data_IF_531377124912
#
_entry.id   IF_531377124912
#
_cell.length_a   1.000
_cell.length_b   1.000
_cell.length_c   1.000
_cell.angle_alpha   90.00
_cell.angle_beta   90.00
_cell.angle_gamma   90.00
#
_symmetry.space_group_name_H-M   'P 1'
#
loop_
_entity.id
_entity.type
_entity.pdbx_description
1 polymer ?
#
# COMPACT_ATOMS: atom_id res chain seq x y z
N UNK A 1 0.74 24.55 1.95
CA UNK A 1 1.70 23.35 2.36
C UNK A 1 2.61 23.91 3.07
N UNK A 2 3.88 24.19 2.90
CA UNK A 2 4.85 24.72 3.23
C UNK A 2 4.54 25.67 4.36
N UNK A 3 3.90 26.45 4.63
CA UNK A 3 3.26 27.64 5.89
C UNK A 3 2.48 26.81 6.46
N UNK A 4 2.28 25.41 6.58
CA UNK A 4 1.29 24.77 7.62
C UNK A 4 2.70 23.57 7.80
N UNK A 5 3.93 23.47 7.57
CA UNK A 5 5.16 22.67 7.70
C UNK A 5 4.42 21.31 8.08
N UNK A 6 3.99 20.69 6.55
CA UNK A 6 3.81 19.48 6.89
C UNK A 6 4.79 18.39 6.44
N UNK A 7 4.69 17.68 7.26
CA UNK A 7 6.30 16.54 7.73
C UNK A 7 6.20 15.85 6.32
N UNK A 8 5.62 15.50 5.24
CA UNK A 8 6.05 14.96 3.94
C UNK A 8 4.58 15.58 3.19
N UNK A 9 5.26 15.61 1.43
CA UNK A 9 4.66 15.62 0.57
C UNK A 9 3.42 14.06 -0.07
N UNK A 10 2.06 14.24 -0.01
CA UNK A 10 1.38 13.24 -0.91
C UNK A 10 0.99 13.59 -2.21
N UNK A 11 1.56 12.87 -3.25
CA UNK A 11 1.37 13.10 -4.58
C UNK A 11 0.51 12.68 -5.15
N UNK A 12 -0.70 12.58 -5.68
CA UNK A 12 -1.22 11.86 -6.47
C UNK A 12 -1.09 11.66 -7.57
N UNK A 13 -1.41 10.21 -7.75
CA UNK A 13 -1.50 9.32 -9.50
C UNK A 13 -1.74 10.88 -10.34
N UNK A 14 -2.89 11.69 -10.90
CA UNK A 14 -2.66 12.68 -11.71
C UNK A 14 -1.29 13.60 -11.99
N UNK A 15 -0.71 13.58 -10.52
CA UNK A 15 0.35 14.58 -11.02
C UNK A 15 1.65 13.23 -10.96
N UNK A 16 1.94 12.67 -11.34
CA UNK A 16 2.90 11.76 -11.65
C UNK A 16 3.82 12.18 -12.92
N UNK A 17 2.99 12.60 -13.15
CA UNK A 17 3.45 12.94 -15.41
C UNK A 17 3.72 14.48 -14.89
N UNK A 18 3.64 15.69 -14.03
CA UNK A 18 4.10 16.91 -13.60
C UNK A 18 5.40 16.99 -13.37
N UNK A 19 6.61 17.24 -14.16
CA UNK A 19 8.24 17.14 -13.42
C UNK A 19 8.19 18.49 -13.24
N UNK A 20 7.25 19.64 -13.19
CA UNK A 20 7.30 21.02 -12.69
C UNK A 20 7.14 20.93 -11.61
N UNK A 21 6.18 20.46 -11.11
CA UNK A 21 5.97 20.15 -9.49
C UNK A 21 6.77 18.96 -8.62
N UNK A 22 6.96 18.06 -9.39
CA UNK A 22 7.82 17.03 -9.12
C UNK A 22 9.36 17.55 -8.26
N UNK A 23 10.24 18.60 -9.33
CA UNK A 23 10.93 19.21 -9.47
C UNK A 23 10.90 20.29 -7.78
N UNK A 24 9.67 20.61 -7.99
CA UNK A 24 9.40 21.98 -7.02
C UNK A 24 9.31 21.28 -5.38
N UNK A 25 8.75 20.26 -5.04
CA UNK A 25 8.33 19.23 -4.52
C UNK A 25 9.67 19.21 -3.53
N UNK A 26 10.75 18.13 -4.35
CA UNK A 26 11.71 18.21 -4.16
C UNK A 26 12.48 19.12 -3.29
N UNK A 27 12.33 20.32 -3.80
CA UNK A 27 13.29 21.22 -3.19
C UNK A 27 13.07 21.75 -1.75
N UNK A 28 11.84 20.74 -1.19
CA UNK A 28 11.29 21.17 0.14
C UNK A 28 12.37 20.45 1.41
N UNK A 29 12.90 19.10 0.64
CA UNK A 29 14.06 18.38 1.30
C UNK A 29 12.93 17.74 2.17
N UNK A 30 11.95 17.63 2.03
CA UNK A 30 10.94 16.46 3.19
C UNK A 30 9.98 15.62 2.35
N UNK A 31 9.98 14.05 2.82
CA UNK A 31 9.62 12.99 2.61
C UNK A 31 8.58 13.02 1.23
N UNK A 32 9.21 12.19 0.37
CA UNK A 32 7.44 12.60 -0.57
C UNK A 32 7.12 11.28 -0.93
N UNK A 33 5.61 11.24 -1.11
CA UNK A 33 4.85 9.80 -0.95
C UNK A 33 3.93 9.96 -2.49
N UNK A 34 4.22 9.27 -3.61
CA UNK A 34 4.21 9.17 -4.94
C UNK A 34 3.09 7.91 -5.05
N UNK A 35 1.65 8.19 -5.97
CA UNK A 35 1.12 7.04 -6.66
C UNK A 35 1.50 7.43 -7.64
N UNK A 36 1.30 5.74 -8.22
CA UNK A 36 1.29 5.55 -9.71
C UNK A 36 -0.01 4.80 -10.67
N UNK A 37 -1.14 5.50 -10.38
CA UNK A 37 -1.69 4.85 -11.33
C UNK A 37 -2.47 5.80 -12.07
N UNK A 38 -2.78 5.58 -13.52
CA UNK A 38 -3.11 6.33 -14.55
C UNK A 38 -1.55 6.09 -15.44
N UNK A 39 -0.72 5.27 -14.61
CA UNK A 39 0.57 5.54 -15.03
C UNK A 39 1.37 4.25 -15.84
N UNK A 40 2.46 4.56 -16.82
CA UNK A 40 3.14 3.53 -17.43
C UNK A 40 4.36 3.21 -16.32
N UNK A 41 5.45 2.02 -16.76
CA UNK A 41 6.45 2.05 -15.74
C UNK A 41 7.62 3.25 -16.33
N UNK A 42 7.42 3.52 -17.66
CA UNK A 42 8.29 3.98 -18.38
C UNK A 42 8.45 5.63 -17.35
N UNK A 43 7.04 6.05 -17.15
CA UNK A 43 6.49 7.49 -17.03
C UNK A 43 6.88 7.12 -15.12
N UNK A 44 6.71 6.59 -14.66
CA UNK A 44 7.23 5.92 -12.84
C UNK A 44 8.76 6.51 -13.15
N UNK A 45 9.47 5.78 -14.35
CA UNK A 45 11.08 5.85 -13.86
C UNK A 45 11.06 7.29 -14.50
N UNK A 46 10.80 7.73 -15.18
CA UNK A 46 11.00 9.11 -15.61
C UNK A 46 10.47 10.50 -13.96
N UNK A 47 9.42 10.01 -13.40
CA UNK A 47 9.11 10.33 -12.03
C UNK A 47 10.24 10.53 -10.70
N UNK A 48 10.62 9.25 -11.11
CA UNK A 48 12.10 9.02 -10.18
C UNK A 48 12.81 9.39 -10.32
N UNK A 49 13.20 9.39 -11.50
CA UNK A 49 14.56 10.43 -12.17
C UNK A 49 14.72 11.53 -11.48
N UNK A 50 13.93 12.47 -11.49
CA UNK A 50 13.31 13.88 -11.13
C UNK A 50 13.36 14.05 -9.73
N UNK A 51 12.45 12.84 -9.36
CA UNK A 51 12.10 12.79 -7.60
C UNK A 51 13.68 12.78 -6.65
N UNK A 52 14.47 11.65 -7.26
CA UNK A 52 15.44 10.95 -6.90
C UNK A 52 14.51 9.62 -5.51
N UNK A 53 15.46 8.50 -5.24
CA UNK A 53 15.10 7.91 -4.38
C UNK A 53 15.07 8.07 -2.95
N UNK A 54 15.77 9.01 -2.23
CA UNK A 54 15.89 9.77 -0.85
C UNK A 54 14.75 10.23 -0.42
N UNK A 55 14.27 9.45 0.59
CA UNK A 55 12.88 9.82 1.18
C UNK A 55 11.72 10.07 0.40
N UNK A 56 11.48 8.75 -0.74
CA UNK A 56 10.66 8.51 -1.68
C UNK A 56 9.72 7.25 -1.28
N UNK A 57 8.82 7.07 -1.54
CA UNK A 57 7.98 6.07 -0.99
C UNK A 57 6.51 6.16 -2.41
N UNK A 58 7.12 4.69 -2.67
CA UNK A 58 5.84 5.29 -4.30
C UNK A 58 5.04 3.78 -4.22
N UNK A 59 3.37 4.23 -3.78
CA UNK A 59 2.44 3.81 -3.69
C UNK A 59 2.00 3.17 -5.36
N UNK A 60 2.11 1.70 -5.68
CA UNK A 60 0.90 1.13 -6.06
C UNK A 60 -0.15 1.40 -5.99
N UNK A 61 -0.88 1.85 -7.22
CA UNK A 61 -2.13 2.50 -7.23
C UNK A 61 -3.09 1.77 -8.99
N UNK A 62 -4.57 1.99 -9.08
CA UNK A 62 -5.15 1.76 -9.90
C UNK A 62 -6.09 2.90 -10.07
N UNK A 63 -6.18 3.93 -10.54
CA UNK A 63 -7.45 5.10 -10.93
C UNK A 63 -8.75 4.87 -11.39
N UNK A 64 -9.25 4.53 -10.76
CA UNK A 64 -10.79 3.71 -11.10
C UNK A 64 -11.69 3.89 -9.39
N UNK A 65 -12.36 4.38 -9.83
CA UNK A 65 -13.62 5.05 -8.55
C UNK A 65 -14.65 4.18 -8.50
N UNK A 66 -15.28 2.93 -7.72
CA UNK A 66 -14.13 2.19 -7.27
C UNK A 66 -13.37 1.11 -8.23
N UNK A 67 -12.84 0.73 -8.55
CA UNK A 67 -11.70 -0.44 -9.13
C UNK A 67 -12.20 -1.73 -9.21
N UNK A 68 -12.51 -2.28 -10.30
CA UNK A 68 -12.58 -3.64 -9.96
C UNK A 68 -11.14 -4.86 -9.88
N UNK A 69 -11.48 -5.56 -8.96
CA UNK A 69 -10.61 -6.10 -8.55
C UNK A 69 -9.69 -6.90 -9.84
N UNK A 70 -10.07 -7.32 -10.42
CA UNK A 70 -9.56 -7.85 -11.67
C UNK A 70 -8.44 -6.74 -12.65
N UNK A 71 -8.18 -5.67 -12.08
CA UNK A 71 -7.61 -4.24 -12.59
C UNK A 71 -6.72 -3.57 -11.69
N UNK A 72 -6.56 -4.38 -10.33
CA UNK A 72 -5.63 -3.92 -9.80
C UNK A 72 -4.48 -4.57 -9.99
N UNK A 73 -4.27 -5.29 -10.40
CA UNK A 73 -2.58 -6.45 -10.28
C UNK A 73 -1.55 -5.81 -9.10
N UNK A 74 -2.28 -6.40 -7.92
CA UNK A 74 -1.42 -6.22 -6.82
C UNK A 74 -0.16 -6.72 -6.81
N UNK A 75 0.41 -7.30 -7.83
CA UNK A 75 1.63 -7.84 -7.92
C UNK A 75 2.75 -6.94 -8.71
N UNK A 76 1.90 -5.57 -9.37
CA UNK A 76 2.82 -5.00 -8.99
C UNK A 76 3.99 -4.32 -7.92
N UNK A 77 3.06 -4.44 -6.70
CA UNK A 77 4.00 -4.20 -5.50
C UNK A 77 5.47 -4.66 -5.92
N UNK A 78 5.29 -5.96 -6.21
CA UNK A 78 6.20 -6.95 -6.16
C UNK A 78 7.40 -6.36 -6.98
N UNK A 79 6.96 -5.89 -8.37
CA UNK A 79 7.49 -5.65 -9.39
C UNK A 79 8.40 -4.27 -8.69
N UNK A 80 7.61 -3.16 -8.33
CA UNK A 80 8.26 -2.05 -8.34
C UNK A 80 9.15 -2.31 -6.86
N UNK A 81 8.92 -3.11 -5.93
CA UNK A 81 10.10 -3.23 -4.99
C UNK A 81 11.36 -3.56 -5.40
N UNK A 82 11.19 -4.96 -6.34
CA UNK A 82 12.25 -5.10 -7.32
C UNK A 82 13.05 -4.45 -8.14
N UNK A 83 12.52 -3.49 -9.10
CA UNK A 83 12.76 -2.71 -9.32
C UNK A 83 13.20 -1.30 -8.77
N UNK A 84 13.11 -1.12 -7.69
CA UNK A 84 13.40 -0.10 -6.97
C UNK A 84 13.88 -0.49 -5.53
N UNK A 85 14.50 -1.17 -5.34
CA UNK A 85 14.81 -2.02 -4.32
C UNK A 85 15.47 -0.93 -2.59
N UNK A 86 15.77 -0.01 -2.80
CA UNK A 86 16.16 1.12 -2.17
C UNK A 86 14.89 2.15 -1.08
N UNK A 87 13.74 2.00 -2.75
CA UNK A 87 12.32 2.74 -2.06
C UNK A 87 11.41 1.73 -1.06
N UNK A 88 11.04 2.48 -0.45
CA UNK A 88 9.58 1.87 -0.10
C UNK A 88 8.84 1.67 -0.61
N UNK A 89 8.03 0.50 -0.58
CA UNK A 89 6.42 0.18 -1.74
C UNK A 89 5.20 0.91 -0.67
N UNK A 90 3.99 1.16 -1.35
CA UNK A 90 2.81 1.30 -0.52
C UNK A 90 2.09 0.87 -2.00
N UNK A 91 1.09 0.88 -1.38
CA UNK A 91 -0.46 0.39 -1.87
C UNK A 91 -1.41 1.90 -1.69
N UNK A 92 -2.07 2.45 -2.66
CA UNK A 92 -3.18 3.06 -2.63
C UNK A 92 -4.55 2.67 -3.34
N UNK A 93 -5.28 2.28 -2.50
CA UNK A 93 -6.55 1.73 -3.30
C UNK A 93 -7.68 2.35 -3.37
N UNK A 94 -8.50 2.31 -4.61
CA UNK A 94 -9.67 2.47 -4.67
C UNK A 94 -10.93 1.53 -5.19
N UNK A 95 -10.45 0.01 -4.31
CA UNK A 95 -11.23 -0.95 -4.45
C UNK A 95 -12.59 -0.93 -3.61
N UNK A 96 -13.54 -1.37 -3.59
CA UNK A 96 -14.63 -2.10 -2.79
C UNK A 96 -14.32 -3.09 -1.97
N UNK A 97 -14.72 -2.54 -0.26
CA UNK A 97 -13.84 -4.09 0.73
C UNK A 97 -12.64 -3.39 0.68
N UNK A 98 -12.31 -4.36 1.86
CA UNK A 98 -10.84 -4.67 2.76
C UNK A 98 -9.59 -5.43 2.44
N UNK A 99 -10.10 -6.31 1.65
CA UNK A 99 -9.48 -7.97 1.26
C UNK A 99 -8.24 -7.19 0.43
N UNK A 100 -7.93 -6.94 -0.87
CA UNK A 100 -7.10 -6.37 -1.75
C UNK A 100 -5.90 -5.27 -0.52
N UNK A 101 -6.84 -4.36 0.25
CA UNK A 101 -5.85 -3.85 1.14
C UNK A 101 -4.60 -4.70 1.67
N UNK A 102 -5.56 -5.54 2.47
CA UNK A 102 -4.76 -7.07 3.21
C UNK A 102 -4.06 -7.57 2.46
N UNK A 103 -4.15 -8.01 0.98
CA UNK A 103 -3.55 -8.65 0.54
C UNK A 103 -2.29 -7.89 -0.32
N UNK A 104 -2.29 -6.69 -0.34
CA UNK A 104 -1.08 -5.95 -0.68
C UNK A 104 -0.10 -5.80 0.87
N UNK A 105 -0.66 -5.62 1.51
CA UNK A 105 0.48 -5.62 2.70
C UNK A 105 0.95 -7.04 2.64
N UNK A 106 0.47 -8.20 2.74
CA UNK A 106 1.08 -9.45 2.27
C UNK A 106 2.17 -9.57 1.10
N UNK A 107 1.52 -8.78 0.31
CA UNK A 107 2.60 -8.81 -0.82
C UNK A 107 3.76 -7.58 -0.82
N UNK A 108 3.96 -7.24 0.21
CA UNK A 108 5.37 -6.42 0.70
C UNK A 108 4.68 -4.57 1.06
N UNK A 109 3.37 -3.80 0.65
CA UNK A 109 3.34 -2.70 0.93
C UNK A 109 3.24 -2.73 2.09
N UNK A 110 4.28 -1.64 2.40
CA UNK A 110 5.01 -1.16 3.60
C UNK A 110 3.66 0.46 4.43
N UNK A 111 2.99 0.76 3.25
CA UNK A 111 1.69 1.92 3.57
C UNK A 111 0.75 0.98 2.80
N UNK A 112 -0.87 1.92 3.17
CA UNK A 112 -1.92 1.70 2.69
C UNK A 112 -2.46 2.75 3.00
N UNK A 113 -3.07 3.27 1.86
CA UNK A 113 -3.48 4.62 1.49
C UNK A 113 -5.09 4.05 0.96
N UNK A 114 -6.20 4.60 2.22
CA UNK A 114 -7.77 4.81 1.50
C UNK A 114 -8.19 5.65 1.46
N UNK A 115 -9.62 5.83 0.49
CA UNK A 115 -10.27 6.95 0.81
C UNK A 115 -11.20 6.51 1.94
N UNK A 116 -11.27 7.84 2.95
CA UNK A 116 -12.44 7.38 4.32
C UNK A 116 -13.47 8.56 4.08
N UNK A 117 -14.79 7.73 4.43
CA UNK A 117 -15.98 8.35 4.67
C UNK A 117 -16.84 8.51 6.01
N UNK A 118 -18.03 9.56 6.40
CA UNK A 118 -18.59 8.51 7.38
C UNK A 118 -19.81 8.14 6.83
N UNK A 119 -19.74 8.37 5.80
CA UNK A 119 -21.03 7.52 4.84
C UNK A 119 -20.72 7.42 3.44
N UNK A 120 -21.10 5.99 3.13
CA UNK A 120 -20.95 5.90 1.54
C UNK A 120 -21.88 6.26 0.60
N UNK A 121 -23.07 6.47 1.47
CA UNK A 121 -24.17 6.79 1.03
C UNK A 121 -24.07 8.11 -0.04
N UNK A 122 -23.23 9.33 0.86
CA UNK A 122 -23.12 10.70 0.59
C UNK A 122 -23.23 10.93 -0.56
N UNK A 123 -23.12 12.00 -1.20
CA UNK A 123 -23.04 12.59 -2.12
C UNK A 123 -21.77 12.41 -2.33
N UNK A 124 -20.79 12.55 -3.69
CA UNK A 124 -19.73 12.45 -4.21
C UNK A 124 -19.60 11.17 -4.49
N UNK A 125 -18.05 10.83 -5.88
CA UNK A 125 -17.66 10.73 -6.61
C UNK A 125 -17.11 9.72 -5.93
N UNK A 126 -16.12 9.62 -4.67
CA UNK A 126 -15.25 8.37 -4.18
C UNK A 126 -15.96 8.21 -3.14
N UNK A 127 -17.08 8.68 -3.15
CA UNK A 127 -17.74 7.65 -1.47
C UNK A 127 -18.01 6.00 -1.34
N UNK A 128 -18.39 5.68 -3.13
CA UNK A 128 -18.16 4.41 -3.13
C UNK A 128 -17.42 3.52 -2.83
N UNK A 129 -16.03 3.89 -3.27
CA UNK A 129 -14.80 3.68 -2.94
C UNK A 129 -14.17 3.65 -1.44
N UNK A 130 -14.92 4.75 -0.86
CA UNK A 130 -14.42 4.98 0.48
C UNK A 130 -14.42 4.11 1.63
N UNK A 131 -13.73 4.16 2.72
CA UNK A 131 -14.03 2.88 4.04
C UNK A 131 -14.42 3.85 5.06
N UNK A 132 -15.51 3.13 5.61
CA UNK A 132 -15.97 4.00 6.60
C UNK A 132 -15.64 3.83 7.87
N UNK A 133 -15.59 4.56 9.26
CA UNK A 133 -15.11 4.21 10.75
C UNK A 133 -14.93 3.18 10.84
N UNK A 134 -15.94 2.10 10.66
CA UNK A 134 -15.90 0.71 11.41
C UNK A 134 -15.35 -0.22 10.50
N UNK A 135 -15.03 -0.03 9.12
CA UNK A 135 -14.43 -0.76 8.29
C UNK A 135 -12.85 -0.60 8.17
N UNK A 136 -12.57 1.02 8.39
CA UNK A 136 -11.20 1.46 8.71
C UNK A 136 -10.66 0.71 9.77
N UNK A 137 -11.25 0.59 11.24
CA UNK A 137 -10.88 -0.22 11.90
C UNK A 137 -10.60 -1.66 11.99
N UNK A 138 -11.60 -1.99 11.15
CA UNK A 138 -11.61 -3.32 10.74
C UNK A 138 -10.12 -4.13 9.88
N UNK A 139 -10.19 -2.82 8.89
CA UNK A 139 -8.74 -2.93 7.95
C UNK A 139 -7.66 -2.66 8.86
N UNK A 140 -7.26 -1.94 10.18
CA UNK A 140 -6.32 -1.84 10.50
C UNK A 140 -5.50 -2.79 11.39
N UNK A 141 -6.99 -3.37 11.87
CA UNK A 141 -7.26 -4.88 12.97
C UNK A 141 -6.20 -5.96 11.71
N UNK A 142 -6.86 -6.32 10.71
CA UNK A 142 -6.77 -7.22 9.35
C UNK A 142 -5.32 -7.39 9.06
N UNK A 143 -4.84 -6.00 8.73
CA UNK A 143 -3.30 -5.55 8.96
C UNK A 143 -2.28 -6.32 10.17
N UNK A 144 -2.83 -6.19 11.00
CA UNK A 144 -1.65 -6.13 11.99
C UNK A 144 -2.13 -7.42 12.20
N UNK A 145 -2.76 -8.76 11.94
CA UNK A 145 -2.85 -9.68 12.17
C UNK A 145 -2.47 -10.45 11.09
N UNK A 146 -2.29 -9.79 9.83
CA UNK A 146 -1.40 -10.13 8.69
C UNK A 146 -0.21 -10.18 8.77
N UNK A 147 0.43 -8.66 9.42
CA UNK A 147 1.91 -8.35 9.86
C UNK A 147 2.15 -10.05 10.77
N UNK A 148 1.72 -10.09 11.78
CA UNK A 148 2.05 -11.50 12.91
C UNK A 148 2.07 -12.58 12.07
N UNK A 149 1.02 -13.00 11.14
CA UNK A 149 0.87 -14.23 10.75
C UNK A 149 2.23 -14.95 9.70
N UNK A 150 2.57 -13.47 9.44
CA UNK A 150 3.25 -13.83 8.04
C UNK A 150 4.72 -14.60 8.43
N UNK A 151 5.20 -14.18 9.56
CA UNK A 151 6.30 -14.32 10.32
C UNK A 151 7.95 -14.66 9.29
N UNK A 152 8.42 -15.50 9.76
CA UNK A 152 9.87 -15.54 9.18
C UNK A 152 9.99 -16.62 7.96
N UNK A 153 9.12 -17.15 7.89
CA UNK A 153 9.29 -18.27 6.65
C UNK A 153 10.03 -19.88 7.32
N UNK A 154 10.49 -19.87 8.29
CA UNK A 154 11.16 -21.14 9.03
C UNK A 154 10.00 -21.85 9.58
N UNK A 155 10.10 -23.18 8.79
CA UNK A 155 9.36 -24.16 9.46
C UNK A 155 9.98 -24.77 10.85
N UNK A 156 9.11 -24.66 11.96
CA UNK A 156 9.11 -25.24 13.32
C UNK A 156 8.32 -25.78 13.93
N UNK A 157 8.44 -26.44 14.93
CA UNK A 157 7.24 -26.61 15.84
C UNK A 157 7.00 -25.70 17.17
N UNK A 158 6.51 -24.93 17.28
CA UNK A 158 6.17 -24.52 18.20
C UNK A 158 5.16 -25.21 19.30
N UNK A 159 5.50 -24.27 20.61
CA UNK A 159 5.20 -24.77 22.27
C UNK A 159 3.93 -25.49 21.96
N UNK A 160 3.00 -24.88 21.52
CA UNK A 160 1.65 -24.80 21.47
C UNK A 160 0.86 -26.33 20.37
N UNK A 161 2.24 -27.12 19.87
CA UNK A 161 1.51 -27.66 18.90
C UNK A 161 2.07 -28.89 19.69
N UNK A 162 3.25 -29.04 20.91
CA UNK A 162 3.51 -30.10 21.17
C UNK A 162 2.26 -30.95 21.98
N UNK A 163 1.38 -30.42 22.59
CA UNK A 163 0.00 -31.52 22.90
C UNK A 163 -0.17 -32.38 21.93
N UNK A 164 -0.60 -31.43 20.96
CA UNK A 164 -0.85 -32.42 19.57
C UNK A 164 -0.54 -33.38 19.18
N UNK A 165 0.67 -32.74 19.32
CA UNK A 165 1.84 -33.98 18.56
C UNK A 165 1.50 -34.83 19.23
N UNK A 166 1.96 -34.99 20.68
CA UNK A 166 2.06 -36.49 21.52
C UNK A 166 0.20 -37.08 21.35
N UNK A 167 -0.32 -36.13 21.09
CA UNK A 167 -1.80 -37.10 20.92
C UNK A 167 -2.35 -37.51 19.42
N UNK A 168 -1.61 -36.51 18.28
CA UNK A 168 -2.23 -36.97 16.86
C UNK A 168 -0.95 -37.86 16.28
N UNK A 169 0.50 -37.87 16.29
CA UNK A 169 1.48 -38.43 15.94
C UNK A 169 1.14 -39.78 15.87
N UNK A 170 1.12 -40.94 14.78
CA UNK A 170 1.19 -42.22 14.88
C UNK A 170 2.71 -42.72 15.16
N UNK A 171 3.47 -41.80 14.89
CA UNK A 171 5.05 -42.31 14.86
C UNK A 171 5.90 -41.28 15.19
N UNK A 172 6.88 -41.29 16.64
CA UNK A 172 8.00 -40.71 16.41
C UNK A 172 9.02 -41.05 16.45
N UNK A 173 10.04 -40.29 15.13
CA UNK A 173 11.58 -40.33 14.98
C UNK A 173 12.30 -40.10 16.33
#
# INVERSE_FOLDING_TARGET
>A
MEKLDAVCYKLPSASLTDHGLLKKVRTTAKPIILSTGMSTIDEIDRAVAVTGLDDLLICHSTSAYPCDPQELNLRMIETLSKKFPTCPIGYSGHEVGLITSVVAVALGACLVERHFTLDRAMWGSDQSASVEPTGFQRLVKYIRVTEDSLGDGVKKVYESEKPSMKRLRRYFN
#
